data_IF_367256193410
#
_entry.id   IF_367256193410
#
_cell.length_a   1.000
_cell.length_b   1.000
_cell.length_c   1.000
_cell.angle_alpha   90.00
_cell.angle_beta   90.00
_cell.angle_gamma   90.00
#
_symmetry.space_group_name_H-M   'P 1'
#
loop_
_entity.id
_entity.type
_entity.pdbx_description
1 polymer ?
#
# COMPACT_ATOMS: atom_id res chain seq x y z
N UNK A 1 18.07 -12.49 -1.87
CA UNK A 1 18.32 -11.23 -1.32
C UNK A 1 18.66 -10.40 -2.20
N UNK A 2 19.60 -10.42 -2.78
CA UNK A 2 20.86 -9.61 -3.52
C UNK A 2 20.14 -8.81 -4.27
N UNK A 3 19.83 -9.37 -4.97
CA UNK A 3 18.27 -8.87 -6.37
C UNK A 3 17.31 -7.06 -5.63
N UNK A 4 16.60 -7.98 -4.47
CA UNK A 4 15.46 -7.14 -4.00
C UNK A 4 16.76 -5.74 -3.67
N UNK A 5 17.86 -6.01 -2.68
CA UNK A 5 18.48 -4.90 -2.10
C UNK A 5 19.01 -3.71 -3.24
N UNK A 6 19.93 -4.79 -4.48
CA UNK A 6 19.75 -3.77 -6.08
C UNK A 6 19.08 -3.43 -6.81
N UNK A 7 17.53 -3.73 -6.26
CA UNK A 7 16.34 -2.69 -6.81
C UNK A 7 15.83 -1.60 -6.09
N UNK A 8 16.10 -1.91 -4.42
CA UNK A 8 16.42 -0.88 -3.30
C UNK A 8 16.59 0.22 -3.93
N UNK A 9 18.32 0.01 -4.53
CA UNK A 9 19.30 1.02 -4.34
C UNK A 9 19.08 1.81 -5.66
N UNK A 10 18.84 1.13 -6.52
CA UNK A 10 17.92 2.38 -7.99
C UNK A 10 16.93 3.23 -7.56
N UNK A 11 16.14 2.48 -6.67
CA UNK A 11 15.31 3.25 -6.32
C UNK A 11 15.90 4.39 -5.53
N UNK A 12 16.55 4.17 -4.68
CA UNK A 12 17.02 5.17 -3.91
C UNK A 12 17.90 6.33 -4.77
N UNK A 13 18.84 5.65 -6.19
CA UNK A 13 19.57 6.51 -6.95
C UNK A 13 18.54 7.60 -7.73
N UNK A 14 17.40 6.95 -8.04
CA UNK A 14 16.33 7.65 -8.94
C UNK A 14 16.02 9.14 -8.34
N UNK A 15 15.76 8.74 -6.89
CA UNK A 15 14.72 9.80 -6.26
C UNK A 15 16.01 10.57 -5.71
N UNK A 16 17.40 10.49 -5.50
CA UNK A 16 18.58 11.75 -5.47
C UNK A 16 19.03 12.29 -6.59
N UNK A 17 19.23 11.39 -7.72
CA UNK A 17 19.69 11.92 -9.01
C UNK A 17 19.01 13.13 -9.22
N UNK A 18 18.71 14.35 -10.14
CA UNK A 18 18.34 15.01 -10.39
C UNK A 18 17.74 14.90 -12.04
N UNK A 19 16.70 13.98 -12.11
CA UNK A 19 15.63 13.05 -13.09
C UNK A 19 14.95 14.54 -13.46
N UNK A 20 15.32 14.78 -14.97
CA UNK A 20 14.06 15.59 -15.55
C UNK A 20 12.89 15.48 -14.94
N UNK A 21 11.99 16.56 -14.21
CA UNK A 21 10.73 16.85 -13.68
C UNK A 21 9.93 16.45 -14.72
N UNK A 22 10.18 16.14 -15.94
CA UNK A 22 9.02 16.09 -17.04
C UNK A 22 8.88 14.61 -17.53
N UNK A 23 9.46 13.53 -17.08
CA UNK A 23 9.64 12.49 -16.66
C UNK A 23 8.66 11.82 -15.59
N UNK A 24 8.98 12.75 -14.74
CA UNK A 24 8.26 12.35 -13.47
C UNK A 24 6.58 12.50 -13.50
N UNK A 25 6.67 13.96 -14.00
CA UNK A 25 5.09 14.75 -14.26
C UNK A 25 4.01 14.20 -15.72
N UNK A 26 5.26 13.30 -16.80
CA UNK A 26 4.72 12.35 -17.65
C UNK A 26 4.32 11.41 -16.60
N UNK A 27 5.04 10.47 -16.00
CA UNK A 27 4.10 8.95 -15.45
C UNK A 27 3.38 9.68 -14.60
N UNK A 28 3.04 10.85 -14.03
CA UNK A 28 2.28 10.97 -13.13
C UNK A 28 1.11 11.61 -13.73
N UNK A 29 0.51 11.82 -14.76
CA UNK A 29 -0.19 12.96 -15.19
C UNK A 29 -0.91 12.10 -16.82
N UNK A 30 0.52 11.72 -17.55
CA UNK A 30 0.06 10.89 -19.23
C UNK A 30 -0.11 9.77 -19.05
N UNK A 31 -1.42 9.21 -18.51
CA UNK A 31 -2.64 8.04 -18.82
C UNK A 31 -2.28 7.32 -20.06
N UNK A 32 -2.67 7.31 -21.21
CA UNK A 32 -2.55 7.28 -22.41
C UNK A 32 -1.12 6.39 -22.76
N UNK A 33 -0.12 7.18 -23.09
CA UNK A 33 1.03 6.59 -23.42
C UNK A 33 1.88 5.91 -22.15
N UNK A 34 1.64 6.42 -21.16
CA UNK A 34 2.15 5.31 -19.97
C UNK A 34 1.28 3.74 -19.78
N UNK A 35 0.12 3.81 -19.96
CA UNK A 35 -0.33 2.52 -20.28
C UNK A 35 0.59 1.79 -21.57
N UNK A 36 0.67 2.48 -22.76
CA UNK A 36 1.06 1.72 -23.80
C UNK A 36 2.14 1.52 -23.31
N UNK A 37 3.60 2.05 -22.93
CA UNK A 37 4.92 1.76 -22.16
C UNK A 37 4.87 0.96 -20.92
N UNK A 38 4.28 0.75 -20.13
CA UNK A 38 4.30 0.43 -18.77
C UNK A 38 3.45 -1.57 -19.06
N UNK A 39 2.56 -1.80 -19.41
CA UNK A 39 2.51 -2.85 -19.82
C UNK A 39 2.96 -4.10 -20.71
N UNK A 40 3.65 -3.18 -21.98
CA UNK A 40 4.58 -4.52 -22.53
C UNK A 40 5.41 -4.75 -21.27
N UNK A 41 6.57 -3.12 -20.88
CA UNK A 41 7.32 -3.63 -19.86
C UNK A 41 7.03 -4.54 -18.96
N UNK A 42 6.15 -4.48 -17.94
CA UNK A 42 5.83 -5.50 -17.02
C UNK A 42 5.70 -6.88 -17.87
N UNK A 43 5.25 -7.15 -18.58
CA UNK A 43 4.83 -8.36 -19.26
C UNK A 43 6.00 -8.77 -19.92
N UNK A 44 6.97 -8.35 -19.90
CA UNK A 44 8.09 -8.59 -20.40
C UNK A 44 8.92 -9.26 -18.79
N UNK A 45 9.12 -8.14 -18.22
CA UNK A 45 9.98 -8.64 -17.03
C UNK A 45 9.46 -9.54 -16.00
N UNK A 46 7.89 -9.70 -16.08
CA UNK A 46 7.68 -10.74 -15.61
C UNK A 46 7.84 -12.24 -16.11
N UNK A 47 8.19 -12.44 -17.16
CA UNK A 47 7.98 -13.40 -18.00
C UNK A 47 9.58 -14.04 -17.99
N UNK A 48 10.54 -12.95 -17.45
CA UNK A 48 12.15 -13.56 -17.13
C UNK A 48 12.05 -14.18 -15.72
N UNK A 49 13.03 -15.57 -15.40
CA UNK A 49 12.86 -16.39 -14.69
C UNK A 49 14.16 -15.90 -13.78
N UNK A 50 13.90 -16.51 -12.35
CA UNK A 50 14.98 -16.17 -11.30
C UNK A 50 15.03 -15.11 -10.77
N UNK A 51 16.93 -14.96 -10.52
CA UNK A 51 17.30 -13.28 -9.61
C UNK A 51 17.04 -12.89 -10.69
N UNK A 52 16.97 -12.47 -11.78
CA UNK A 52 17.20 -11.47 -13.32
C UNK A 52 15.51 -10.74 -13.33
N UNK A 53 14.39 -11.70 -13.47
CA UNK A 53 13.33 -11.38 -13.24
C UNK A 53 12.79 -10.34 -12.15
N UNK A 54 13.28 -11.24 -10.95
CA UNK A 54 13.17 -10.52 -9.62
C UNK A 54 13.40 -9.14 -9.47
N UNK A 55 14.90 -9.09 -10.24
CA UNK A 55 15.12 -7.50 -10.30
C UNK A 55 14.80 -6.36 -10.84
N UNK A 56 14.66 -6.77 -12.10
CA UNK A 56 13.41 -6.31 -13.23
C UNK A 56 12.31 -5.98 -12.92
N UNK A 57 11.63 -6.72 -12.55
CA UNK A 57 9.78 -6.28 -12.26
C UNK A 57 10.27 -5.72 -10.94
N UNK A 58 10.58 -5.83 -9.89
CA UNK A 58 10.60 -5.06 -8.59
C UNK A 58 11.01 -3.70 -9.28
N UNK A 59 12.69 -3.49 -9.81
CA UNK A 59 12.80 -2.45 -9.73
C UNK A 59 12.05 -1.11 -10.72
N UNK A 60 11.25 -2.34 -11.87
CA UNK A 60 10.30 -1.27 -12.55
C UNK A 60 9.47 -1.31 -11.71
N UNK A 61 8.69 -1.46 -10.90
CA UNK A 61 7.63 -1.18 -9.67
C UNK A 61 7.95 -0.18 -9.22
N UNK A 62 9.23 -0.35 -8.63
CA UNK A 62 9.71 0.98 -7.63
C UNK A 62 9.75 2.19 -8.71
N UNK A 63 10.98 2.62 -9.73
CA UNK A 63 10.98 3.55 -10.94
C UNK A 63 9.42 3.85 -11.06
N UNK A 64 8.58 2.82 -11.21
CA UNK A 64 7.00 3.19 -11.81
C UNK A 64 6.14 4.31 -10.82
N UNK A 65 6.44 3.50 -9.26
CA UNK A 65 5.95 4.52 -8.16
C UNK A 65 6.74 5.71 -7.89
N UNK A 66 8.49 5.39 -7.56
CA UNK A 66 8.61 6.62 -7.41
C UNK A 66 9.31 8.18 -8.58
N UNK A 67 8.60 7.82 -10.04
CA UNK A 67 9.13 8.78 -10.44
C UNK A 67 7.53 9.72 -10.47
N UNK A 68 6.72 9.55 -10.32
CA UNK A 68 5.63 10.51 -10.39
C UNK A 68 6.08 11.52 -8.25
N UNK A 69 6.60 11.27 -7.79
CA UNK A 69 7.19 11.44 -6.70
C UNK A 69 8.38 12.01 -6.73
N UNK A 70 9.16 12.11 -7.68
CA UNK A 70 10.76 12.40 -8.12
C UNK A 70 10.23 13.78 -8.97
N UNK A 71 8.71 13.82 -9.71
CA UNK A 71 8.26 14.82 -10.98
C UNK A 71 7.53 15.59 -9.74
N UNK A 72 7.08 15.69 -8.95
CA UNK A 72 6.79 16.51 -7.76
C UNK A 72 7.72 17.05 -7.09
N UNK A 73 8.50 16.40 -6.55
CA UNK A 73 9.68 17.13 -6.04
C UNK A 73 10.58 18.06 -6.88
N UNK A 74 11.13 17.58 -8.18
CA UNK A 74 11.82 18.38 -8.98
C UNK A 74 11.27 19.65 -9.72
N UNK A 75 9.71 19.69 -9.83
CA UNK A 75 9.13 20.41 -9.93
C UNK A 75 8.69 21.78 -9.21
N UNK A 76 8.61 21.10 -8.15
CA UNK A 76 7.33 22.02 -7.14
C UNK A 76 5.99 22.06 -7.40
N UNK A 77 5.77 21.01 -8.05
CA UNK A 77 3.91 21.60 -8.59
C UNK A 77 3.16 21.76 -7.58
N UNK A 78 1.88 22.36 -7.66
CA UNK A 78 1.31 22.02 -6.46
C UNK A 78 -0.08 21.22 -6.56
N UNK A 79 -0.63 20.92 -5.71
CA UNK A 79 -1.64 19.71 -5.88
C UNK A 79 -2.86 20.39 -4.73
N UNK A 80 -4.36 19.54 -4.62
CA UNK A 80 -5.13 19.60 -3.37
C UNK A 80 -4.41 19.24 -2.59
N UNK A 81 -3.49 18.89 -1.82
CA UNK A 81 -3.06 17.94 -0.96
C UNK A 81 -1.45 18.39 -0.65
N UNK A 82 -0.58 19.35 -1.79
CA UNK A 82 0.59 19.72 -1.91
C UNK A 82 0.79 20.59 -2.07
N UNK A 83 1.58 21.61 -2.04
CA UNK A 83 1.85 22.52 -1.97
C UNK A 83 3.64 22.81 -2.52
N UNK A 84 3.83 23.29 -3.24
CA UNK A 84 5.59 23.08 -3.74
C UNK A 84 5.85 21.92 -3.81
N UNK A 85 5.40 20.95 -4.50
CA UNK A 85 5.67 19.30 -4.34
C UNK A 85 6.17 18.84 -2.99
N UNK A 86 6.02 19.11 -2.46
CA UNK A 86 6.69 18.31 -0.76
C UNK A 86 5.33 18.84 0.55
N UNK A 87 5.15 20.15 0.68
CA UNK A 87 4.75 20.41 1.87
C UNK A 87 2.84 20.00 2.01
N UNK A 88 2.90 19.72 2.97
CA UNK A 88 1.74 18.97 3.33
C UNK A 88 0.14 19.97 3.35
N UNK A 89 -1.06 19.76 2.62
CA UNK A 89 -2.05 20.88 2.26
C UNK A 89 -3.38 20.18 2.78
N UNK A 90 -4.27 20.85 3.83
CA UNK A 90 -5.69 20.16 4.10
C UNK A 90 -5.29 19.41 4.86
N UNK A 91 -6.29 18.42 4.63
CA UNK A 91 -6.28 16.83 5.69
C UNK A 91 -4.95 15.96 5.80
N UNK A 92 -3.89 16.36 4.78
CA UNK A 92 -2.85 15.87 4.87
C UNK A 92 -1.89 17.03 5.93
N UNK A 93 -2.11 18.21 5.27
CA UNK A 93 -1.30 18.76 6.76
C UNK A 93 -1.50 18.78 8.32
N UNK A 94 -3.06 17.86 8.10
CA UNK A 94 -3.59 17.90 9.70
C UNK A 94 -2.79 16.57 10.65
N UNK A 95 -3.09 15.22 9.36
CA UNK A 95 -2.53 14.03 9.91
C UNK A 95 -0.55 14.39 9.63
N UNK A 96 0.11 15.26 9.08
CA UNK A 96 1.27 15.45 9.24
C UNK A 96 1.45 16.29 10.15
N UNK A 97 1.01 17.33 11.02
CA UNK A 97 1.12 18.34 12.19
C UNK A 97 0.48 17.41 13.28
N UNK A 98 -0.50 16.09 13.15
CA UNK A 98 -0.68 15.42 14.43
C UNK A 98 0.38 14.34 14.59
N UNK A 99 1.42 14.07 13.19
CA UNK A 99 2.36 12.92 13.33
C UNK A 99 3.52 13.54 14.04
N UNK A 100 4.05 14.59 14.14
CA UNK A 100 4.41 15.75 14.67
C UNK A 100 4.35 16.31 16.08
N UNK A 101 3.49 16.18 16.66
CA UNK A 101 2.90 16.17 17.86
C UNK A 101 3.10 15.32 18.64
N UNK A 102 2.79 14.28 18.40
CA UNK A 102 3.33 12.54 19.05
C UNK A 102 4.76 12.25 19.19
N UNK A 103 5.43 13.03 18.03
CA UNK A 103 7.12 13.01 18.00
C UNK A 103 7.55 13.63 18.92
N UNK A 104 6.90 14.99 19.43
CA UNK A 104 7.64 15.45 20.43
C UNK A 104 6.55 15.56 21.74
N UNK A 105 5.82 14.51 21.93
CA UNK A 105 5.27 13.40 22.74
C UNK A 105 3.94 14.38 23.71
N UNK A 106 3.37 15.23 22.70
CA UNK A 106 2.16 14.99 22.50
C UNK A 106 1.12 14.38 22.51
N UNK A 107 -0.09 14.01 22.47
CA UNK A 107 -1.74 13.47 22.28
C UNK A 107 -2.07 13.98 20.57
N UNK A 108 -2.89 13.28 19.95
CA UNK A 108 -3.05 13.27 18.88
C UNK A 108 -4.44 14.24 18.67
N UNK A 109 -4.52 14.92 18.01
CA UNK A 109 -5.76 15.88 17.97
C UNK A 109 -7.28 15.23 17.72
N UNK A 110 -8.37 15.69 18.14
CA UNK A 110 -9.47 15.33 17.81
C UNK A 110 -9.78 14.72 15.99
N UNK A 111 -8.88 15.54 15.31
CA UNK A 111 -8.91 14.82 14.05
C UNK A 111 -8.16 13.74 13.71
N UNK A 112 -6.94 13.17 13.94
CA UNK A 112 -6.33 12.11 13.39
C UNK A 112 -6.99 10.91 14.19
N UNK A 113 -7.70 11.28 15.94
CA UNK A 113 -7.64 10.31 16.67
C UNK A 113 -9.32 9.80 16.00
N UNK A 114 -9.80 10.61 15.12
CA UNK A 114 -10.96 9.36 14.58
C UNK A 114 -10.15 8.10 13.58
N UNK A 115 -8.95 8.38 13.08
CA UNK A 115 -8.40 7.70 11.95
C UNK A 115 -6.96 7.28 12.66
N UNK A 116 -6.19 6.62 13.68
CA UNK A 116 -5.26 6.86 14.39
C UNK A 116 -4.18 5.85 13.81
N UNK A 117 -4.50 4.83 12.63
CA UNK A 117 -3.26 4.57 12.07
C UNK A 117 -2.56 4.52 11.03
N UNK A 118 -2.91 5.68 9.85
CA UNK A 118 -2.34 6.40 9.74
C UNK A 118 -1.25 7.36 9.93
N UNK A 119 -1.78 8.13 11.07
CA UNK A 119 -0.92 9.61 11.63
C UNK A 119 0.09 8.33 12.26
N UNK A 120 -0.25 7.34 13.20
CA UNK A 120 0.90 6.92 13.87
C UNK A 120 1.84 6.16 13.15
N UNK A 121 1.70 5.21 11.88
CA UNK A 121 2.68 5.15 10.88
C UNK A 121 3.84 6.04 10.81
N UNK A 122 2.75 7.28 10.70
CA UNK A 122 3.81 8.65 10.02
C UNK A 122 4.49 8.92 11.14
N UNK A 123 4.18 8.99 12.53
CA UNK A 123 4.92 9.21 13.78
C UNK A 123 6.19 8.61 13.68
N UNK A 124 5.80 7.61 13.71
CA UNK A 124 7.40 6.37 13.37
C UNK A 124 7.97 6.51 12.43
N UNK A 125 7.51 6.82 11.13
CA UNK A 125 8.38 7.26 10.04
C UNK A 125 9.10 8.41 10.34
N UNK A 126 8.37 9.37 10.88
CA UNK A 126 9.39 10.89 11.26
C UNK A 126 10.39 10.28 12.26
N UNK A 127 9.98 10.04 13.74
CA UNK A 127 10.79 9.53 14.40
C UNK A 127 11.84 8.52 14.16
N UNK A 128 12.01 7.95 13.44
CA UNK A 128 13.22 7.13 12.49
C UNK A 128 14.12 7.95 11.77
N UNK A 129 13.32 8.94 10.74
CA UNK A 129 13.98 9.55 9.86
C UNK A 129 14.73 10.91 10.34
N UNK A 130 14.40 11.43 11.70
CA UNK A 130 15.04 12.61 12.36
C UNK A 130 14.00 13.37 12.05
N UNK A 131 12.22 13.54 11.76
CA UNK A 131 11.22 14.39 11.40
C UNK A 131 11.59 14.50 9.82
N UNK A 132 12.62 13.76 9.21
CA UNK A 132 12.28 14.66 7.47
C UNK A 132 11.70 13.66 6.63
N UNK A 133 10.32 14.46 5.86
CA UNK A 133 8.97 14.40 5.44
C UNK A 133 9.10 13.21 3.85
N UNK A 134 10.73 14.35 3.51
CA UNK A 134 11.02 13.54 2.00
C UNK A 134 11.40 12.15 2.28
N UNK A 135 12.12 11.74 3.10
CA UNK A 135 12.69 10.66 3.56
C UNK A 135 11.55 9.84 3.89
N UNK A 136 10.57 9.92 4.77
CA UNK A 136 9.36 9.36 4.98
C UNK A 136 8.48 8.79 4.11
N UNK A 137 8.24 10.09 3.17
CA UNK A 137 7.31 9.32 2.18
C UNK A 137 8.13 8.48 0.85
N UNK A 138 9.35 9.20 1.05
CA UNK A 138 10.12 8.15 0.18
C UNK A 138 10.13 6.37 0.63
N UNK A 139 10.16 6.11 1.86
CA UNK A 139 10.25 4.71 2.52
C UNK A 139 8.78 4.23 2.06
N UNK A 140 7.26 4.83 2.70
CA UNK A 140 6.51 4.67 2.25
C UNK A 140 5.78 4.32 0.81
N UNK A 141 6.62 5.08 -0.35
CA UNK A 141 6.31 4.74 -1.57
C UNK A 141 7.07 3.62 -1.90
N UNK A 142 8.24 3.12 -1.44
CA UNK A 142 8.95 1.65 -1.51
C UNK A 142 8.19 0.67 -0.84
N UNK A 143 7.49 0.65 0.45
CA UNK A 143 6.62 -0.08 1.11
C UNK A 143 5.48 -0.21 -0.11
N UNK A 144 4.90 0.83 -0.50
CA UNK A 144 3.73 0.26 -1.37
C UNK A 144 4.26 -0.34 -2.45
N UNK A 145 5.01 0.13 -2.94
CA UNK A 145 5.33 -0.74 -4.50
C UNK A 145 5.62 -1.90 -4.19
N UNK A 146 6.25 -2.09 -2.94
CA UNK A 146 7.16 -3.66 -2.73
C UNK A 146 5.62 -4.19 -2.35
N UNK A 147 4.68 -3.70 -1.86
CA UNK A 147 3.53 -4.52 -1.68
C UNK A 147 2.57 -4.98 -2.65
N UNK A 148 2.60 -3.70 -3.54
CA UNK A 148 2.04 -4.30 -4.73
C UNK A 148 3.07 -5.10 -5.78
N UNK A 149 3.94 -5.29 -5.86
CA UNK A 149 4.77 -6.10 -6.77
C UNK A 149 4.50 -7.44 -6.22
N UNK A 150 4.65 -7.49 -4.87
CA UNK A 150 4.39 -9.18 -4.46
C UNK A 150 2.90 -9.78 -4.99
N UNK A 151 1.92 -8.64 -4.43
CA UNK A 151 0.56 -8.98 -4.83
C UNK A 151 0.86 -9.58 -6.23
N UNK A 152 1.26 -8.67 -7.45
CA UNK A 152 1.11 -9.14 -8.32
C UNK A 152 2.03 -10.27 -9.11
N UNK A 153 2.78 -10.46 -8.47
CA UNK A 153 3.49 -11.79 -8.35
C UNK A 153 2.37 -12.82 -8.09
N UNK A 154 1.59 -12.91 -7.07
CA UNK A 154 0.85 -13.65 -6.76
C UNK A 154 -0.27 -13.78 -7.80
N UNK A 155 -1.09 -13.04 -8.14
CA UNK A 155 -1.66 -12.96 -9.35
C UNK A 155 -1.16 -13.55 -10.77
N UNK A 156 0.07 -13.60 -10.88
CA UNK A 156 1.01 -14.13 -11.99
C UNK A 156 0.90 -15.50 -11.91
N UNK A 157 1.07 -16.02 -10.44
CA UNK A 157 1.16 -17.43 -10.48
C UNK A 157 -0.35 -17.70 -10.46
N UNK A 158 -1.07 -17.36 -10.47
CA UNK A 158 -2.83 -18.09 -10.33
C UNK A 158 -3.24 -17.33 -11.85
N UNK A 159 -3.02 -16.43 -12.38
CA UNK A 159 -4.14 -16.06 -13.38
C UNK A 159 -3.37 -15.63 -14.67
N UNK A 160 -1.37 -15.95 -14.62
CA UNK A 160 -0.98 -15.81 -15.59
C UNK A 160 -0.29 -14.35 -15.84
N UNK A 161 1.08 -14.42 -16.89
CA UNK A 161 1.57 -12.66 -16.66
C UNK A 161 0.61 -11.65 -17.44
N UNK A 162 -0.32 -11.83 -18.24
CA UNK A 162 -0.99 -10.81 -18.89
C UNK A 162 -1.78 -10.31 -17.36
N UNK A 163 -2.14 -10.86 -16.83
CA UNK A 163 -3.35 -10.50 -15.54
C UNK A 163 -2.55 -9.90 -14.71
N UNK A 164 -1.41 -10.06 -14.71
CA UNK A 164 -0.44 -9.44 -13.35
C UNK A 164 0.01 -8.37 -13.96
N UNK A 165 0.42 -7.94 -15.21
CA UNK A 165 0.70 -6.42 -15.61
C UNK A 165 -0.12 -5.74 -15.62
N UNK A 166 -1.52 -6.04 -15.64
CA UNK A 166 -2.68 -5.40 -15.87
C UNK A 166 -2.84 -4.63 -14.41
N UNK A 167 -2.66 -5.69 -13.64
CA UNK A 167 -3.33 -5.82 -11.75
C UNK A 167 -2.43 -5.18 -11.17
N UNK A 168 -1.02 -4.75 -11.79
CA UNK A 168 -0.22 -3.91 -10.85
C UNK A 168 -0.16 -2.37 -11.57
N UNK A 169 -0.77 -2.05 -13.18
CA UNK A 169 -0.85 -1.46 -13.70
C UNK A 169 -1.91 -0.26 -12.93
N UNK A 170 -3.34 -1.20 -12.52
CA UNK A 170 -4.46 -0.73 -11.83
C UNK A 170 -4.05 -0.11 -10.73
N UNK A 171 -3.09 -0.89 -9.97
CA UNK A 171 -2.62 -0.25 -8.55
C UNK A 171 -1.86 0.95 -8.71
N UNK A 172 -1.01 0.96 -9.69
CA UNK A 172 -0.51 2.30 -10.17
C UNK A 172 -1.37 3.09 -10.70
N UNK A 173 -2.20 3.00 -10.92
CA UNK A 173 -3.19 4.27 -11.79
C UNK A 173 -3.58 4.44 -10.27
N UNK A 174 -4.47 3.90 -9.36
CA UNK A 174 -4.25 4.56 -7.96
C UNK A 174 -3.94 5.61 -7.47
N UNK A 175 -2.59 4.22 -6.91
CA UNK A 175 -1.15 5.12 -6.18
C UNK A 175 -0.71 6.43 -6.86
N UNK A 176 -0.94 6.77 -8.36
CA UNK A 176 -0.24 8.08 -8.38
C UNK A 176 -0.78 9.15 -7.90
N UNK A 177 -2.07 9.00 -8.02
CA UNK A 177 -2.92 10.05 -7.38
C UNK A 177 -2.61 10.70 -5.93
N UNK A 178 -2.21 9.75 -5.01
CA UNK A 178 -1.82 9.97 -3.65
C UNK A 178 -0.32 10.19 -3.66
N UNK A 179 0.64 9.51 -4.23
CA UNK A 179 1.64 9.59 -4.28
C UNK A 179 2.38 11.06 -4.19
N UNK A 180 3.57 11.25 -3.19
CA UNK A 180 3.85 12.02 -2.43
C UNK A 180 2.70 13.44 -1.26
N UNK A 181 1.61 12.34 -0.82
CA UNK A 181 0.79 13.03 0.17
C UNK A 181 1.21 12.30 1.53
N UNK A 182 0.79 13.52 3.07
CA UNK A 182 0.40 12.24 4.07
C UNK A 182 -0.78 12.38 4.28
N UNK A 183 -1.28 11.51 3.14
CA UNK A 183 -2.94 10.93 3.09
C UNK A 183 -2.85 9.67 3.47
N UNK A 184 -4.46 9.13 4.40
CA UNK A 184 -4.51 7.82 4.83
C UNK A 184 -4.42 6.73 3.81
N UNK A 185 -5.17 7.07 2.85
CA UNK A 185 -4.55 6.33 1.18
C UNK A 185 -3.52 5.55 1.14
N UNK A 186 -2.39 6.20 1.84
CA UNK A 186 -1.15 5.56 1.40
C UNK A 186 -0.80 4.32 2.79
N UNK A 187 -1.42 4.38 3.71
CA UNK A 187 -1.53 3.13 4.73
C UNK A 187 -2.44 2.45 4.15
N UNK A 188 -3.79 2.97 3.36
CA UNK A 188 -5.25 1.79 3.30
C UNK A 188 -4.76 0.92 1.95
N UNK A 189 -3.90 1.47 1.15
CA UNK A 189 -3.73 0.49 -0.23
C UNK A 189 -2.93 -0.42 0.46
N UNK A 190 -1.57 -0.44 0.90
CA UNK A 190 -0.95 -1.85 0.59
C UNK A 190 -1.18 -2.19 1.97
N UNK A 191 -2.48 -2.10 3.20
CA UNK A 191 -2.34 -3.10 3.69
C UNK A 191 -3.98 -3.84 2.65
N UNK A 192 -4.97 -3.11 2.44
CA UNK A 192 -5.98 -3.72 1.37
C UNK A 192 -5.16 -4.65 0.61
N UNK A 193 -4.11 -4.29 -0.55
CA UNK A 193 -3.36 -5.54 -1.59
C UNK A 193 -2.74 -6.12 -0.34
N UNK A 194 -2.30 -6.27 0.27
CA UNK A 194 -1.72 -7.15 1.41
C UNK A 194 -2.88 -8.42 1.76
N UNK A 195 -3.83 -7.88 1.97
CA UNK A 195 -5.12 -8.65 2.67
C UNK A 195 -5.68 -9.32 1.34
N UNK A 196 -5.89 -8.80 0.46
CA UNK A 196 -6.29 -9.40 -0.84
C UNK A 196 -5.02 -10.26 -1.23
N UNK A 197 -4.36 -10.25 -1.07
CA UNK A 197 -3.09 -11.14 -2.02
C UNK A 197 -3.09 -12.49 -0.69
N UNK A 198 -3.37 -12.17 0.46
CA UNK A 198 -3.43 -13.40 1.41
C UNK A 198 -4.37 -14.08 0.94
N UNK A 199 -5.89 -13.19 1.27
CA UNK A 199 -7.29 -13.79 1.03
C UNK A 199 -7.18 -14.62 -0.09
N UNK A 200 -6.14 -14.08 -1.35
CA UNK A 200 -6.43 -14.69 -2.42
C UNK A 200 -5.83 -16.39 -2.45
N UNK A 201 -4.62 -16.13 -1.86
CA UNK A 201 -4.00 -17.57 -1.95
C UNK A 201 -4.38 -18.76 -0.49
N UNK A 202 -5.11 -17.98 0.10
CA UNK A 202 -5.82 -18.77 1.63
C UNK A 202 -6.87 -19.24 0.73
N UNK A 203 -7.49 -18.74 -0.40
CA UNK A 203 -8.78 -19.46 -0.81
C UNK A 203 -8.49 -20.65 -2.02
N UNK A 204 -7.50 -20.38 -2.30
CA UNK A 204 -7.01 -21.21 -3.22
C UNK A 204 -6.34 -22.51 -2.16
N UNK A 205 -5.61 -22.73 -1.27
CA UNK A 205 -4.58 -23.47 -0.55
C UNK A 205 -5.79 -23.84 0.36
N UNK A 206 -7.06 -23.35 0.83
CA UNK A 206 -8.17 -23.77 1.59
C UNK A 206 -7.28 -23.71 2.70
N UNK A 207 -6.31 -22.76 3.64
CA UNK A 207 -6.05 -22.28 4.69
C UNK A 207 -6.97 -21.45 5.87
N UNK A 208 -7.08 -21.82 6.65
CA UNK A 208 -8.11 -20.82 7.87
C UNK A 208 -7.31 -19.93 8.22
N UNK A 209 -6.02 -20.24 9.02
CA UNK A 209 -4.98 -19.41 9.35
C UNK A 209 -4.76 -18.19 8.36
N UNK A 210 -4.13 -18.44 7.39
CA UNK A 210 -4.09 -17.52 5.93
C UNK A 210 -5.03 -16.50 5.99
N UNK A 211 -6.32 -17.01 5.67
CA UNK A 211 -7.89 -16.45 5.83
C UNK A 211 -7.85 -15.15 7.11
N UNK A 212 -7.53 -15.81 8.07
CA UNK A 212 -7.64 -14.83 9.62
C UNK A 212 -6.99 -13.98 9.07
N UNK A 213 -5.37 -14.30 8.75
CA UNK A 213 -4.83 -13.58 8.81
C UNK A 213 -4.99 -12.27 7.79
N UNK A 214 -5.64 -12.46 6.61
CA UNK A 214 -6.06 -11.62 5.47
C UNK A 214 -7.36 -10.57 5.95
N UNK A 215 -8.00 -11.30 6.90
CA UNK A 215 -9.41 -10.60 6.88
C UNK A 215 -8.90 -9.43 8.56
N UNK A 216 -8.34 -9.68 9.25
CA UNK A 216 -7.23 -8.80 9.91
C UNK A 216 -7.07 -7.99 9.59
N UNK A 217 -6.30 -8.05 8.42
CA UNK A 217 -5.22 -6.63 7.84
C UNK A 217 -6.36 -6.12 6.98
N UNK A 218 -7.51 -6.56 5.83
CA UNK A 218 -8.11 -5.98 5.64
C UNK A 218 -8.90 -5.28 6.68
N UNK A 219 -9.65 -5.65 7.86
CA UNK A 219 -10.12 -4.72 8.94
C UNK A 219 -9.17 -3.65 9.35
N UNK A 220 -8.33 -3.96 9.25
CA UNK A 220 -7.04 -2.93 9.81
C UNK A 220 -7.01 -1.63 8.67
N UNK A 221 -7.34 -2.21 7.64
CA UNK A 221 -6.89 -1.20 6.40
C UNK A 221 -8.81 -0.48 5.85
N UNK A 222 -9.83 -0.92 6.32
CA UNK A 222 -10.80 -0.35 6.73
C UNK A 222 -10.61 0.85 7.64
N UNK A 223 -10.29 0.25 8.86
CA UNK A 223 -10.11 1.21 9.67
C UNK A 223 -8.93 2.39 9.86
N UNK A 224 -8.30 1.96 8.69
CA UNK A 224 -7.41 3.20 8.25
C UNK A 224 -7.76 4.20 7.44
N UNK A 225 -8.72 3.87 6.45
CA UNK A 225 -9.38 4.46 5.97
C UNK A 225 -10.73 3.44 5.74
N UNK A 226 -11.62 4.13 5.95
CA UNK A 226 -13.09 3.50 6.09
C UNK A 226 -14.13 3.40 4.30
N UNK A 227 -13.75 2.26 4.44
CA UNK A 227 -14.60 1.82 2.74
C UNK A 227 -15.57 0.81 2.75
N UNK A 228 -15.69 -0.17 1.98
CA UNK A 228 -16.79 -1.09 2.07
C UNK A 228 -17.09 -1.77 3.25
N UNK A 229 -17.28 -1.64 4.39
CA UNK A 229 -17.46 -2.25 5.57
C UNK A 229 -18.67 -3.50 5.23
N UNK A 230 -19.34 -3.28 4.35
CA UNK A 230 -19.86 -4.83 4.12
C UNK A 230 -19.31 -5.71 3.59
N UNK A 231 -17.94 -5.94 3.13
CA UNK A 231 -17.01 -6.94 2.94
C UNK A 231 -16.66 -7.71 3.53
N UNK A 232 -16.47 -6.84 5.20
CA UNK A 232 -16.64 -8.21 6.19
C UNK A 232 -17.42 -9.11 6.55
N UNK A 233 -18.90 -9.04 6.67
CA UNK A 233 -19.55 -9.75 7.22
C UNK A 233 -19.98 -10.89 5.68
N UNK A 234 -20.15 -10.62 4.30
CA UNK A 234 -19.90 -10.89 3.34
C UNK A 234 -18.66 -11.94 2.94
N UNK A 235 -17.73 -11.60 3.34
CA UNK A 235 -16.56 -12.34 3.49
C UNK A 235 -16.60 -13.52 5.17
N UNK A 236 -17.42 -13.01 5.97
CA UNK A 236 -17.03 -14.13 7.65
C UNK A 236 -18.33 -14.99 6.99
N UNK A 237 -19.89 -14.84 5.99
CA UNK A 237 -20.53 -15.64 6.01
C UNK A 237 -19.73 -17.01 4.80
N UNK A 238 -18.68 -16.16 3.34
CA UNK A 238 -18.31 -16.77 2.72
C UNK A 238 -17.22 -17.78 3.17
N UNK A 239 -16.58 -17.62 4.93
CA UNK A 239 -15.60 -18.28 4.71
C UNK A 239 -16.24 -19.54 5.81
N UNK A 240 -17.26 -19.34 6.03
CA UNK A 240 -18.10 -20.46 6.95
C UNK A 240 -18.44 -21.59 5.73
N UNK A 241 -18.96 -21.04 4.71
CA UNK A 241 -19.35 -22.19 3.52
C UNK A 241 -17.92 -22.83 2.60
N UNK A 242 -16.75 -22.09 2.71
CA UNK A 242 -15.61 -22.32 1.95
C UNK A 242 -15.05 -23.30 3.11
N UNK A 243 -14.90 -23.17 4.69
CA UNK A 243 -14.17 -24.71 5.10
C UNK A 243 -15.35 -24.91 5.77
N UNK A 244 -16.35 -25.49 5.39
CA UNK A 244 -17.40 -26.05 5.66
C UNK A 244 -17.38 -28.09 5.83
N UNK A 245 -16.31 -28.44 5.13
CA UNK A 245 -15.67 -30.22 4.99
C UNK A 245 -17.23 -30.71 4.24
N UNK A 246 -17.62 -31.41 5.68
CA UNK A 246 -18.54 -32.11 4.67
C UNK A 246 -20.51 -31.65 5.73
N UNK A 247 -20.03 -30.55 6.22
CA UNK A 247 -21.23 -29.73 6.66
C UNK A 247 -21.81 -28.81 5.73
N UNK A 248 -23.32 -28.26 5.89
CA UNK A 248 -23.63 -26.98 5.11
C UNK A 248 -22.37 -25.83 5.42
N UNK A 249 -22.50 -26.33 6.82
CA UNK A 249 -21.61 -24.42 7.18
C UNK A 249 -20.37 -24.67 8.25
N UNK A 250 -19.66 -24.42 8.10
CA UNK A 250 -18.58 -24.18 9.69
C UNK A 250 -18.75 -23.16 10.47
N UNK A 251 -19.40 -23.22 11.66
CA UNK A 251 -19.28 -22.84 12.66
C UNK A 251 -17.90 -22.09 13.16
N UNK A 252 -16.78 -22.92 13.06
CA UNK A 252 -15.88 -22.69 13.99
C UNK A 252 -15.29 -21.86 13.27
N UNK A 253 -15.55 -21.75 11.93
CA UNK A 253 -14.28 -21.07 10.94
C UNK A 253 -15.26 -19.81 10.74
N UNK A 254 -16.22 -19.66 10.78
CA UNK A 254 -16.71 -18.48 10.90
C UNK A 254 -16.59 -17.60 12.64
N UNK A 255 -16.50 -18.33 13.15
CA UNK A 255 -16.12 -17.79 14.66
C UNK A 255 -15.11 -17.07 14.88
N UNK A 256 -14.01 -17.89 14.26
CA UNK A 256 -12.74 -17.61 14.22
C UNK A 256 -12.36 -16.65 13.55
N UNK A 257 -12.74 -16.44 12.11
CA UNK A 257 -13.14 -15.21 11.25
C UNK A 257 -13.39 -13.82 12.17
N UNK A 258 -14.44 -14.51 12.19
CA UNK A 258 -15.61 -13.17 13.37
C UNK A 258 -14.72 -12.36 14.47
N UNK A 259 -14.50 -13.23 15.42
CA UNK A 259 -13.00 -12.79 16.87
C UNK A 259 -12.13 -12.31 15.67
N UNK A 260 -11.36 -12.72 14.68
CA UNK A 260 -10.33 -12.26 14.24
C UNK A 260 -10.62 -10.66 13.53
N UNK A 261 -12.01 -10.82 13.03
CA UNK A 261 -12.15 -9.25 12.78
C UNK A 261 -12.39 -8.31 13.77
N UNK A 262 -13.49 -8.39 14.86
CA UNK A 262 -13.17 -7.93 16.19
C UNK A 262 -11.71 -7.26 16.65
N UNK A 263 -11.04 -8.22 16.43
CA UNK A 263 -9.67 -7.86 17.58
C UNK A 263 -9.11 -6.91 16.22
N UNK A 264 -9.47 -6.95 15.05
CA UNK A 264 -8.76 -5.52 13.96
C UNK A 264 -9.58 -4.20 14.47
N UNK A 265 -10.59 -4.18 15.33
CA UNK A 265 -10.97 -3.00 15.03
C UNK A 265 -10.80 -2.83 16.96
N UNK A 266 -10.43 -3.81 17.52
CA UNK A 266 -9.71 -3.54 18.99
C UNK A 266 -8.50 -2.89 18.69
N UNK A 267 -7.48 -3.39 17.99
CA UNK A 267 -6.33 -2.88 17.88
C UNK A 267 -6.38 -1.16 17.30
N UNK A 268 -7.51 -0.82 16.38
CA UNK A 268 -7.56 0.58 16.22
C UNK A 268 -7.87 1.31 17.30
N UNK A 269 -9.28 0.73 18.55
CA UNK A 269 -9.40 1.19 19.40
C UNK A 269 -7.84 1.33 20.34
N UNK A 270 -7.13 0.33 20.48
CA UNK A 270 -6.00 0.31 21.31
C UNK A 270 -4.87 1.75 20.72
N UNK A 271 -4.48 1.68 19.42
CA UNK A 271 -3.72 3.21 19.20
C UNK A 271 -4.36 4.15 19.06
N UNK A 272 -5.98 4.15 19.43
CA UNK A 272 -6.49 5.73 19.71
C UNK A 272 -6.46 5.83 21.20
N UNK A 273 -6.08 5.25 22.06
CA UNK A 273 -6.02 5.37 23.82
C UNK A 273 -4.15 5.84 24.11
N UNK A 274 -3.72 4.72 23.14
CA UNK A 274 -1.99 4.92 22.96
C UNK A 274 -1.65 6.14 22.63
N UNK A 275 -2.22 6.86 21.97
CA UNK A 275 -1.86 8.13 20.98
C UNK A 275 -2.87 9.37 21.17
#
# INVERSE_FOLDING_TARGET
MTACIAAFMVYVLMLWLPVPDGIGLFVRYNLVLLTLIALPLFYLTFRIKGILGIFAGLSLTLLLFGLPLSGLWQSGASEPFIIGGLLPFSDAASYYSDALRVVEGYRFSAFSARRPLFPALLTVLLAVTGQNLVVSIAILGAIIAAICYLAAREMQRSLGTLCASVFIFILFLFYRRIAGTTMTENLGLPLVVAAFTILWSAASRKNLWQTAVGLLLLTLALNARAGTFFILPALLLWCGFAFRGNRLFSIPAFVICALTVASGFGLNMLVFNLV
#
